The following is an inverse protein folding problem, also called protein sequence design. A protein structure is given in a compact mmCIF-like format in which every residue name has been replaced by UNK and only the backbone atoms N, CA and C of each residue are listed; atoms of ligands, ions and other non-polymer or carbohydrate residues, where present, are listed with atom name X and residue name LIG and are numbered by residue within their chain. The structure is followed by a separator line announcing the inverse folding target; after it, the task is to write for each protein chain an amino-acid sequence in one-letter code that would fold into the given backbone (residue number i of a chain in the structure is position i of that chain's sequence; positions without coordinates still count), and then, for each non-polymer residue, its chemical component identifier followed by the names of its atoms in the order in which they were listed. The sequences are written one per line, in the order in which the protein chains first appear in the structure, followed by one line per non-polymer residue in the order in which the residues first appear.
data_IF_711698146499
#
_entry.id   IF_711698146499
#
_cell.length_a   1.000
_cell.length_b   1.000
_cell.length_c   1.000
_cell.angle_alpha   90.00
_cell.angle_beta   90.00
_cell.angle_gamma   90.00
#
_symmetry.space_group_name_H-M   'P 1'
#
loop_
_entity.id
_entity.type
_entity.pdbx_description
1 polymer ?
#
# COMPACT_ATOMS: atom_id res chain seq x y z
N UNK A 1 4.64 10.77 -16.02
CA UNK A 1 4.54 9.29 -16.11
C UNK A 1 3.28 8.77 -14.69
N UNK A 2 2.02 8.75 -14.92
CA UNK A 2 1.06 8.00 -14.07
C UNK A 2 2.14 6.67 -13.89
N UNK A 3 2.89 6.40 -12.65
CA UNK A 3 3.43 5.44 -12.17
C UNK A 3 2.52 4.23 -12.37
N UNK A 4 3.05 3.06 -12.93
CA UNK A 4 2.53 2.10 -13.44
C UNK A 4 1.54 1.05 -11.90
N UNK A 5 0.58 0.98 -11.91
CA UNK A 5 -0.07 0.09 -10.64
C UNK A 5 1.24 -0.90 -10.69
N UNK A 6 1.44 -0.98 -9.52
CA UNK A 6 2.51 -2.42 -9.44
C UNK A 6 1.52 -3.77 -8.76
N UNK A 7 0.55 -3.45 -8.90
CA UNK A 7 -0.94 -4.50 -8.38
C UNK A 7 -1.55 -4.81 -9.08
N UNK A 8 -2.28 -5.99 -9.59
CA UNK A 8 -3.15 -6.23 -10.18
C UNK A 8 -4.62 -5.68 -10.23
N UNK A 9 -5.24 -5.66 -11.43
CA UNK A 9 -6.42 -4.97 -11.69
C UNK A 9 -7.48 -5.88 -12.28
N UNK A 10 -8.76 -4.83 -12.69
CA UNK A 10 -9.82 -6.16 -13.36
C UNK A 10 -10.35 -5.53 -14.40
N UNK A 11 -10.87 -6.00 -15.21
CA UNK A 11 -11.85 -5.57 -16.53
C UNK A 11 -12.83 -4.21 -16.18
N UNK A 12 -13.05 -3.65 -16.72
CA UNK A 12 -13.74 -2.44 -16.23
C UNK A 12 -15.15 -2.51 -16.15
N UNK A 13 -15.16 -3.80 -16.22
CA UNK A 13 -16.97 -4.50 -16.12
C UNK A 13 -17.26 -4.99 -15.23
N UNK A 14 -16.09 -5.29 -14.58
CA UNK A 14 -16.30 -6.40 -13.47
C UNK A 14 -16.98 -5.56 -11.92
N UNK A 15 -18.25 -5.99 -11.25
CA UNK A 15 -18.85 -5.34 -10.41
C UNK A 15 -18.17 -5.42 -9.09
N UNK A 16 -18.31 -4.15 -8.55
CA UNK A 16 -18.01 -3.95 -6.86
C UNK A 16 -19.71 -4.08 -6.20
N UNK A 17 -19.24 -4.99 -5.09
CA UNK A 17 -20.56 -4.85 -4.15
C UNK A 17 -20.59 -4.28 -3.26
N UNK A 18 -21.73 -2.80 -3.24
CA UNK A 18 -21.28 -2.16 -2.61
C UNK A 18 -22.93 -2.34 -1.56
N UNK A 19 -22.44 -0.90 -0.65
CA UNK A 19 -23.33 -1.01 0.64
C UNK A 19 -24.35 -1.17 0.63
N UNK A 20 -25.07 0.07 -0.76
CA UNK A 20 -26.03 0.58 -0.55
C UNK A 20 -27.21 -0.76 -1.60
N UNK A 21 -26.91 -1.67 -1.55
CA UNK A 21 -27.53 -2.86 -2.56
C UNK A 21 -26.83 -2.86 -3.45
N UNK A 22 -26.67 -2.06 -4.94
CA UNK A 22 -26.38 -1.86 -5.48
C UNK A 22 -24.97 -2.68 -6.24
N UNK A 23 -24.67 -3.13 -7.05
CA UNK A 23 -23.69 -3.60 -7.75
C UNK A 23 -23.38 -2.40 -8.99
N UNK A 24 -21.85 -2.25 -9.20
CA UNK A 24 -21.62 -0.96 -9.85
C UNK A 24 -20.46 -1.80 -10.37
N UNK A 25 -20.05 -1.21 -11.62
CA UNK A 25 -18.93 -1.59 -12.46
C UNK A 25 -17.66 -0.58 -12.21
N UNK A 26 -16.81 -0.74 -12.53
CA UNK A 26 -15.15 0.12 -12.15
C UNK A 26 -15.69 1.11 -12.90
N UNK A 27 -15.85 1.12 -14.46
CA UNK A 27 -16.48 1.97 -15.20
C UNK A 27 -17.80 3.29 -14.66
N UNK A 28 -18.60 2.42 -13.76
CA UNK A 28 -19.60 3.09 -13.16
C UNK A 28 -19.81 3.90 -12.09
N UNK A 29 -19.05 2.83 -11.25
CA UNK A 29 -18.25 3.93 -9.97
C UNK A 29 -17.52 5.30 -10.59
N UNK A 30 -16.38 5.27 -11.48
CA UNK A 30 -15.96 6.29 -12.21
C UNK A 30 -17.08 6.97 -12.54
N UNK A 31 -18.06 7.23 -13.58
CA UNK A 31 -18.78 8.15 -13.88
C UNK A 31 -19.58 8.42 -12.76
N UNK A 32 -20.17 7.46 -11.69
CA UNK A 32 -20.85 8.36 -10.48
C UNK A 32 -19.89 9.37 -9.64
N UNK A 33 -18.90 8.93 -9.47
CA UNK A 33 -17.88 9.85 -8.71
C UNK A 33 -17.45 11.43 -9.08
N UNK A 34 -17.26 11.21 -10.74
CA UNK A 34 -17.30 12.18 -10.97
C UNK A 34 -18.44 13.07 -11.03
N UNK A 35 -19.67 12.75 -10.72
CA UNK A 35 -20.74 13.38 -10.14
C UNK A 35 -20.99 14.25 -8.64
N UNK A 36 -19.77 13.66 -7.91
CA UNK A 36 -19.68 13.71 -6.47
C UNK A 36 -20.23 13.01 -5.91
N UNK A 37 -20.84 11.60 -6.36
CA UNK A 37 -21.45 10.44 -5.83
C UNK A 37 -20.31 9.66 -4.67
N UNK A 38 -20.58 9.39 -3.57
CA UNK A 38 -19.55 8.66 -2.71
C UNK A 38 -20.16 7.06 -2.52
N UNK A 39 -19.47 6.27 -2.58
CA UNK A 39 -19.92 4.85 -2.51
C UNK A 39 -19.33 4.40 -1.49
N UNK A 40 -19.45 3.23 -1.05
CA UNK A 40 -18.74 2.13 0.30
C UNK A 40 -19.31 0.90 -0.02
N UNK A 41 -17.92 0.16 0.04
CA UNK A 41 -18.12 -1.36 -0.09
C UNK A 41 -18.00 -2.10 1.06
N UNK A 42 -18.47 -3.55 1.06
CA UNK A 42 -17.68 -4.42 2.45
C UNK A 42 -16.32 -5.16 1.90
N UNK A 43 -15.63 -5.02 3.46
CA UNK A 43 -13.99 -5.08 3.54
C UNK A 43 -13.77 -5.92 4.82
N UNK A 44 -12.60 -6.52 4.82
CA UNK A 44 -12.54 -7.29 5.47
C UNK A 44 -11.32 -6.13 6.73
N UNK A 45 -12.01 -6.31 7.85
CA UNK A 45 -10.52 -5.65 9.04
C UNK A 45 -9.80 -6.29 9.27
N UNK A 46 -8.64 -5.89 10.18
CA UNK A 46 -7.21 -6.15 10.44
C UNK A 46 -8.09 -6.82 12.26
N UNK A 47 -8.75 -7.11 12.33
CA UNK A 47 -9.21 -7.37 13.51
C UNK A 47 -9.69 -9.05 12.73
N UNK A 48 -10.26 -9.55 11.62
CA UNK A 48 -10.87 -10.31 10.83
C UNK A 48 -12.22 -9.80 10.60
N UNK A 49 -13.00 -9.13 11.07
CA UNK A 49 -14.18 -8.64 10.87
C UNK A 49 -14.53 -7.87 9.82
N UNK A 50 -15.94 -8.68 9.15
CA UNK A 50 -16.38 -7.94 7.96
C UNK A 50 -16.69 -6.16 8.28
N UNK A 51 -16.76 -5.04 7.50
CA UNK A 51 -16.37 -3.88 7.64
C UNK A 51 -17.33 -3.41 6.14
N UNK A 52 -17.16 -1.28 6.61
CA UNK A 52 -17.45 -0.83 5.42
C UNK A 52 -16.22 0.09 5.17
N UNK A 53 -16.16 0.41 4.33
CA UNK A 53 -14.92 1.51 3.79
C UNK A 53 -15.17 2.35 2.34
N UNK A 54 -15.15 3.47 2.49
CA UNK A 54 -15.18 4.07 1.56
C UNK A 54 -14.38 3.91 0.00
N UNK A 55 -14.93 4.24 -1.34
CA UNK A 55 -14.32 3.72 -2.04
C UNK A 55 -13.51 5.29 -2.43
N UNK A 56 -12.30 5.27 -2.93
CA UNK A 56 -11.25 6.57 -3.12
C UNK A 56 -10.54 6.13 -4.58
N UNK A 57 -10.25 7.50 -5.38
CA UNK A 57 -9.42 7.42 -6.55
C UNK A 57 -9.86 5.94 -7.54
N UNK A 58 -11.27 5.96 -8.06
CA UNK A 58 -11.61 4.62 -8.93
C UNK A 58 -10.76 5.12 -10.58
N UNK A 59 -10.39 4.47 -11.01
CA UNK A 59 -8.98 4.88 -12.29
C UNK A 59 -9.37 3.43 -13.14
N UNK A 60 -8.72 4.32 -14.52
CA UNK A 60 -8.23 3.18 -15.32
C UNK A 60 -7.37 3.10 -15.06
N UNK A 61 -6.13 1.72 -14.60
CA UNK A 61 -4.84 2.20 -14.20
C UNK A 61 -3.78 1.50 -15.57
N UNK A 62 -4.22 0.82 -16.40
CA UNK A 62 -3.55 0.48 -17.18
C UNK A 62 -4.13 0.37 -18.71
N UNK A 63 -3.96 0.28 -20.39
CA UNK A 63 -4.46 -0.08 -20.99
C UNK A 63 -3.88 -1.00 -21.79
N UNK A 64 -4.61 -1.75 -22.65
CA UNK A 64 -3.90 -2.79 -23.45
C UNK A 64 -3.08 -3.66 -22.60
N UNK A 65 -3.96 -4.58 -21.64
CA UNK A 65 -3.03 -5.96 -20.87
C UNK A 65 -3.48 -6.97 -20.81
N UNK A 66 -2.48 -8.22 -20.77
CA UNK A 66 -3.14 -9.35 -20.33
C UNK A 66 -3.84 -9.61 -19.18
N UNK A 67 -4.80 -10.39 -19.62
CA UNK A 67 -5.78 -10.62 -18.26
C UNK A 67 -5.95 -12.43 -18.62
N UNK A 68 -6.44 -12.58 -17.57
CA UNK A 68 -7.45 -13.97 -17.56
C UNK A 68 -8.66 -13.88 -16.79
N UNK A 69 -9.25 -14.86 -17.36
CA UNK A 69 -10.99 -14.56 -16.97
C UNK A 69 -10.99 -16.04 -15.47
N UNK A 70 -11.27 -15.96 -14.70
CA UNK A 70 -11.87 -16.75 -13.22
C UNK A 70 -12.93 -16.93 -12.95
N UNK A 71 -13.38 -18.00 -13.37
CA UNK A 71 -14.52 -19.18 -13.17
C UNK A 71 -14.63 -19.34 -11.77
N UNK A 72 -15.74 -19.41 -10.77
CA UNK A 72 -16.14 -19.72 -9.50
C UNK A 72 -17.35 -20.75 -9.14
N UNK A 73 -16.96 -21.23 -8.26
CA UNK A 73 -18.04 -22.84 -7.95
C UNK A 73 -19.87 -21.87 -7.77
N UNK A 74 -19.86 -20.78 -7.94
CA UNK A 74 -21.42 -20.08 -7.89
C UNK A 74 -21.57 -19.92 -9.82
N UNK A 75 -21.08 -19.87 -10.69
CA UNK A 75 -21.11 -19.74 -11.85
C UNK A 75 -20.60 -18.51 -12.55
N UNK A 76 -20.05 -17.16 -11.46
CA UNK A 76 -19.91 -16.43 -11.76
C UNK A 76 -18.68 -16.22 -12.50
N UNK A 77 -18.38 -15.17 -13.14
CA UNK A 77 -16.84 -14.89 -13.40
C UNK A 77 -16.35 -13.62 -13.70
N UNK A 78 -15.52 -13.69 -13.69
CA UNK A 78 -14.37 -12.26 -13.47
C UNK A 78 -13.38 -12.15 -14.06
N UNK A 79 -12.76 -11.38 -14.78
CA UNK A 79 -11.70 -10.74 -15.53
C UNK A 79 -10.75 -10.23 -14.87
N UNK A 80 -9.54 -10.90 -14.42
CA UNK A 80 -8.82 -9.55 -13.94
C UNK A 80 -7.03 -10.18 -14.81
N UNK A 81 -5.99 -9.45 -13.85
CA UNK A 81 -4.73 -9.69 -14.42
C UNK A 81 -4.17 -10.52 -13.66
N UNK A 82 -2.93 -11.46 -13.94
CA UNK A 82 -2.20 -12.56 -13.35
C UNK A 82 -1.65 -12.39 -12.45
N UNK A 83 -1.74 -11.18 -11.72
CA UNK A 83 -0.74 -10.46 -10.39
C UNK A 83 -1.44 -10.05 -9.42
N UNK A 84 -3.02 -10.32 -9.63
CA UNK A 84 -4.01 -9.60 -8.76
C UNK A 84 -3.94 -10.56 -7.50
N UNK A 85 -3.75 -10.28 -6.17
CA UNK A 85 -3.93 -11.11 -5.19
C UNK A 85 -5.47 -11.20 -4.85
N UNK A 86 -5.87 -12.38 -4.44
CA UNK A 86 -6.88 -13.04 -4.17
C UNK A 86 -7.30 -13.19 -2.29
N UNK A 87 -8.36 -12.72 -1.93
CA UNK A 87 -8.38 -13.07 -0.09
C UNK A 87 -8.92 -14.52 -0.27
N UNK A 88 -7.94 -15.30 0.17
CA UNK A 88 -8.05 -16.51 0.86
C UNK A 88 -8.59 -16.72 2.41
N UNK A 89 -9.58 -18.15 2.78
CA UNK A 89 -10.21 -18.34 4.14
C UNK A 89 -9.18 -17.81 5.14
N UNK A 90 -8.06 -17.92 5.00
CA UNK A 90 -7.05 -18.01 5.93
C UNK A 90 -6.92 -16.01 6.30
N UNK A 91 -7.60 -15.32 5.42
CA UNK A 91 -7.49 -13.98 5.70
C UNK A 91 -5.34 -13.56 5.18
N UNK A 92 -5.45 -14.82 4.15
CA UNK A 92 -4.13 -14.27 4.03
C UNK A 92 -4.34 -13.73 2.21
N UNK A 93 -2.95 -13.40 1.83
CA UNK A 93 -3.26 -13.19 -0.07
C UNK A 93 -2.70 -13.71 -0.97
N UNK A 94 -3.15 -14.50 -2.34
CA UNK A 94 -2.47 -15.56 -3.19
C UNK A 94 -2.78 -14.96 -4.38
N UNK A 95 -1.70 -14.77 -5.07
CA UNK A 95 -1.89 -13.91 -6.57
C UNK A 95 -2.73 -15.11 -7.33
N UNK A 96 -3.50 -14.55 -8.41
CA UNK A 96 -4.42 -15.69 -9.06
C UNK A 96 -3.49 -16.58 -9.79
N UNK A 97 -2.42 -16.26 -10.37
CA UNK A 97 -1.21 -17.41 -11.20
C UNK A 97 -0.53 -18.51 -10.02
N UNK A 98 -0.75 -18.07 -9.11
CA UNK A 98 -0.33 -18.99 -8.26
C UNK A 98 -1.77 -20.10 -7.11
N UNK A 99 -3.00 -19.34 -7.42
CA UNK A 99 -3.98 -20.29 -6.83
C UNK A 99 -4.57 -21.29 -7.49
N UNK A 100 -4.25 -22.37 -6.61
CA UNK A 100 -4.84 -24.08 -7.32
C UNK A 100 -6.82 -23.86 -7.67
N UNK A 101 -7.06 -24.86 -8.51
CA UNK A 101 -8.11 -24.90 -9.14
C UNK A 101 -8.77 -25.93 -7.74
N UNK A 102 -9.73 -25.51 -6.88
CA UNK A 102 -10.31 -25.96 -5.43
C UNK A 102 -10.04 -24.91 -4.57
N UNK A 103 -8.76 -23.88 -4.56
CA UNK A 103 -8.69 -22.89 -3.22
C UNK A 103 -10.09 -22.91 -3.16
N UNK A 104 -10.01 -22.31 -1.72
CA UNK A 104 -11.03 -21.57 -1.30
C UNK A 104 -11.18 -20.03 -0.93
N UNK A 105 -12.01 -19.08 -1.45
CA UNK A 105 -11.26 -18.18 -1.36
C UNK A 105 -12.15 -17.30 0.21
N UNK A 106 -12.26 -16.23 0.80
CA UNK A 106 -13.14 -15.42 1.50
C UNK A 106 -14.47 -14.97 0.66
N UNK A 107 -15.49 -15.74 1.10
CA UNK A 107 -16.87 -14.99 0.66
C UNK A 107 -17.50 -13.96 1.15
N UNK A 108 -17.92 -13.35 0.40
CA UNK A 108 -18.92 -12.15 1.19
C UNK A 108 -20.39 -13.27 0.79
N UNK A 109 -20.60 -13.54 1.97
CA UNK A 109 -22.39 -13.48 1.85
C UNK A 109 -23.07 -13.00 2.37
N UNK A 110 -24.20 -12.67 1.31
CA UNK A 110 -25.42 -11.72 2.29
C UNK A 110 -26.63 -12.21 1.65
N UNK A 111 -27.76 -11.69 2.88
CA UNK A 111 -29.29 -12.49 3.06
C UNK A 111 -29.80 -11.47 3.12
N UNK A 112 -31.23 -11.78 2.97
CA UNK A 112 -32.74 -10.70 3.39
C UNK A 112 -32.91 -11.31 5.05
N UNK A 113 -32.84 -10.57 5.99
CA UNK A 113 -33.52 -10.95 7.11
C UNK A 113 -35.06 -11.75 7.14
N UNK A 114 -35.16 -12.45 7.71
CA UNK A 114 -36.45 -13.03 7.65
C UNK A 114 -36.72 -13.56 9.33
N UNK A 115 -38.09 -12.83 9.63
CA UNK A 115 -38.42 -12.76 11.05
C UNK A 115 -38.49 -14.34 11.88
N UNK A 116 -38.96 -15.41 10.51
CA UNK A 116 -38.65 -16.23 11.33
C UNK A 116 -37.58 -17.39 11.62
N UNK A 117 -36.39 -16.50 11.23
CA UNK A 117 -35.29 -16.72 12.32
C UNK A 117 -35.04 -16.49 13.53
N UNK A 118 -34.47 -17.41 14.10
CA UNK A 118 -34.21 -16.72 15.49
C UNK A 118 -33.32 -15.89 16.02
N UNK A 119 -33.67 -14.23 16.67
CA UNK A 119 -32.89 -13.32 16.96
C UNK A 119 -33.30 -12.57 15.93
N UNK A 120 -34.10 -12.54 14.64
CA UNK A 120 -34.24 -11.70 13.82
C UNK A 120 -36.10 -11.24 14.00
N UNK A 121 -35.58 -9.39 14.53
CA UNK A 121 -36.57 -8.74 14.91
C UNK A 121 -37.21 -7.79 13.67
N UNK A 122 -36.53 -8.18 12.38
CA UNK A 122 -36.74 -6.93 11.44
C UNK A 122 -36.72 -7.99 10.10
N UNK A 123 -38.32 -7.77 9.12
CA UNK A 123 -37.89 -8.47 7.76
C UNK A 123 -37.26 -7.45 6.53
N UNK A 124 -36.89 -8.47 5.89
CA UNK A 124 -36.26 -7.84 4.36
C UNK A 124 -35.31 -6.76 4.21
N UNK A 125 -34.21 -6.92 5.31
CA UNK A 125 -33.50 -6.00 5.47
C UNK A 125 -32.00 -6.98 4.96
N UNK A 126 -31.12 -6.01 4.50
CA UNK A 126 -29.93 -6.61 4.52
C UNK A 126 -29.20 -7.36 5.50
N UNK A 127 -28.47 -8.95 5.36
CA UNK A 127 -27.68 -8.94 6.55
C UNK A 127 -26.47 -9.53 5.62
N UNK A 128 -25.17 -9.05 6.30
CA UNK A 128 -24.03 -9.92 6.00
C UNK A 128 -23.22 -11.38 6.77
N UNK A 129 -22.57 -11.96 6.36
CA UNK A 129 -22.01 -13.28 7.63
C UNK A 129 -20.38 -11.93 7.98
N UNK A 130 -20.43 -12.07 8.85
CA UNK A 130 -19.03 -11.58 9.54
C UNK A 130 -18.25 -12.71 9.65
N UNK A 131 -17.14 -12.98 9.53
CA UNK A 131 -16.12 -14.19 8.72
C UNK A 131 -15.54 -14.51 9.93
N UNK A 132 -15.28 -13.80 11.53
CA UNK A 132 -14.85 -14.07 12.38
C UNK A 132 -15.74 -14.74 13.23
N UNK A 133 -16.96 -14.33 13.75
CA UNK A 133 -17.77 -14.44 14.36
C UNK A 133 -18.72 -15.59 13.80
N UNK A 134 -18.75 -16.12 12.62
CA UNK A 134 -19.93 -16.80 12.53
C UNK A 134 -21.19 -16.34 12.67
N UNK A 135 -21.63 -14.91 12.23
CA UNK A 135 -22.61 -14.11 12.89
C UNK A 135 -23.47 -13.42 11.67
N UNK A 136 -24.51 -13.39 11.43
CA UNK A 136 -25.27 -12.47 10.26
C UNK A 136 -25.43 -10.60 11.31
N UNK A 137 -24.62 -9.93 10.26
CA UNK A 137 -24.72 -8.36 11.11
C UNK A 137 -25.45 -7.90 9.76
N UNK A 138 -26.99 -7.09 10.19
CA UNK A 138 -27.61 -6.31 9.50
C UNK A 138 -26.46 -5.29 8.54
N UNK A 139 -26.75 -4.76 7.68
CA UNK A 139 -25.81 -3.71 6.76
C UNK A 139 -25.48 -2.70 7.17
N UNK A 140 -27.32 -1.84 7.75
CA UNK A 140 -27.04 -0.97 8.21
C UNK A 140 -26.25 -0.37 9.79
N UNK A 141 -26.16 -1.80 10.71
CA UNK A 141 -25.56 -1.74 11.95
C UNK A 141 -23.72 -1.55 11.10
N UNK A 142 -23.23 -2.29 9.86
CA UNK A 142 -22.08 -1.64 9.90
C UNK A 142 -21.78 -0.50 9.66
N UNK A 143 -22.65 0.19 8.90
CA UNK A 143 -22.79 1.49 8.72
C UNK A 143 -23.02 2.33 9.81
N UNK A 144 -23.47 2.49 10.60
CA UNK A 144 -23.74 2.77 12.10
C UNK A 144 -21.75 2.72 12.81
N UNK A 145 -21.89 1.62 12.43
CA UNK A 145 -19.73 1.53 13.42
C UNK A 145 -18.73 2.32 12.30
N UNK A 146 -19.15 2.22 10.82
CA UNK A 146 -18.30 3.08 10.75
C UNK A 146 -18.54 4.58 10.78
N UNK A 147 -19.17 5.07 10.73
CA UNK A 147 -19.84 6.43 11.23
C UNK A 147 -19.67 6.88 12.44
N UNK A 148 -19.80 6.40 13.71
CA UNK A 148 -18.74 6.15 14.88
C UNK A 148 -17.20 6.21 14.92
N UNK A 149 -16.88 5.70 14.18
CA UNK A 149 -15.72 5.45 14.01
C UNK A 149 -14.62 6.83 13.78
N UNK A 150 -15.16 7.44 12.55
CA UNK A 150 -15.31 8.42 12.27
C UNK A 150 -15.39 9.78 12.68
N UNK A 151 -16.14 9.74 14.09
CA UNK A 151 -16.30 10.44 15.04
C UNK A 151 -15.00 10.43 16.20
N UNK A 152 -14.91 9.33 16.50
CA UNK A 152 -14.03 9.60 17.05
C UNK A 152 -12.53 9.40 16.51
N UNK A 153 -12.35 9.40 15.72
CA UNK A 153 -10.65 10.12 15.13
C UNK A 153 -11.17 11.53 14.51
N UNK A 154 -11.82 12.33 15.27
CA UNK A 154 -11.41 13.95 14.68
C UNK A 154 -11.92 14.40 13.32
N UNK A 155 -12.63 13.78 12.85
CA UNK A 155 -12.76 14.08 11.42
C UNK A 155 -13.90 15.44 11.36
N UNK A 156 -14.46 15.93 11.85
CA UNK A 156 -15.47 17.30 12.18
C UNK A 156 -16.83 16.93 10.08
N UNK A 157 -17.95 17.46 10.75
CA UNK A 157 -19.59 17.01 10.28
C UNK A 157 -19.14 18.61 8.60
N UNK A 158 -19.80 17.53 7.70
CA UNK A 158 -20.08 18.86 6.65
C UNK A 158 -21.41 19.57 6.84
N UNK A 159 -21.77 20.40 6.67
CA UNK A 159 -22.51 21.28 6.83
C UNK A 159 -24.25 21.50 5.99
N UNK A 160 -25.18 21.18 6.41
CA UNK A 160 -26.47 21.60 6.27
C UNK A 160 -26.77 22.70 5.62
N UNK A 161 -27.51 22.98 4.41
CA UNK A 161 -28.83 23.52 3.74
C UNK A 161 -29.27 23.07 2.18
N UNK A 162 -30.56 22.74 2.44
CA UNK A 162 -31.36 23.14 1.23
C UNK A 162 -31.36 22.82 -0.20
N UNK A 163 -31.63 22.17 -0.44
CA UNK A 163 -32.69 22.36 -1.46
C UNK A 163 -32.45 21.10 -2.37
N UNK A 164 -33.79 20.55 -2.52
CA UNK A 164 -33.94 19.30 -3.27
C UNK A 164 -33.66 19.14 -4.74
N UNK A 165 -33.15 17.59 -5.42
CA UNK A 165 -33.51 16.25 -5.00
C UNK A 165 -32.14 15.83 -5.34
N UNK A 166 -31.41 14.66 -4.42
CA UNK A 166 -31.12 13.17 -5.07
C UNK A 166 -29.75 12.73 -3.81
N UNK A 167 -29.81 11.37 -3.73
CA UNK A 167 -28.99 10.63 -3.78
C UNK A 167 -28.19 11.21 -2.03
N UNK A 168 -28.53 10.91 -0.79
CA UNK A 168 -27.92 11.06 0.28
C UNK A 168 -27.65 9.41 0.68
N UNK A 169 -26.28 9.17 1.36
CA UNK A 169 -25.57 10.08 2.26
C UNK A 169 -25.79 9.36 3.14
N UNK A 170 -24.67 8.29 4.23
CA UNK A 170 -24.63 8.18 5.53
C UNK A 170 -25.01 9.14 6.44
N UNK A 171 -25.89 8.94 7.14
CA UNK A 171 -25.78 9.41 8.55
C UNK A 171 -27.35 9.35 8.84
N UNK A 172 -28.23 8.88 10.01
CA UNK A 172 -29.15 8.65 10.78
C UNK A 172 -30.51 9.83 11.62
N UNK A 173 -31.02 9.64 10.90
CA UNK A 173 -32.50 9.53 11.75
C UNK A 173 -32.81 11.40 12.60
N UNK A 174 -33.49 12.65 12.03
CA UNK A 174 -34.63 13.43 12.60
C UNK A 174 -35.48 13.47 11.68
N UNK A 175 -36.94 13.02 11.86
CA UNK A 175 -37.99 13.19 11.12
C UNK A 175 -38.55 12.04 9.89
N UNK A 176 -38.78 11.00 10.45
CA UNK A 176 -39.73 9.66 10.21
C UNK A 176 -40.31 8.99 9.07
N UNK A 177 -39.12 9.01 8.33
CA UNK A 177 -39.26 7.83 7.60
C UNK A 177 -38.20 6.66 7.56
N UNK A 178 -38.51 5.54 7.53
CA UNK A 178 -37.98 4.30 7.63
C UNK A 178 -37.25 3.86 6.41
N UNK A 179 -35.96 3.60 6.26
CA UNK A 179 -35.07 2.81 5.73
C UNK A 179 -35.79 1.93 5.20
N UNK A 180 -36.77 1.70 4.42
CA UNK A 180 -37.28 0.95 2.87
C UNK A 180 -38.53 1.40 3.01
N UNK A 181 -38.91 2.34 1.51
CA UNK A 181 -39.85 2.23 1.10
C UNK A 181 -40.27 1.36 0.01
N UNK A 182 -40.50 -0.02 0.16
CA UNK A 182 -40.58 -1.33 -0.37
C UNK A 182 -41.07 -1.07 -1.99
N UNK A 183 -40.09 -0.38 -3.30
CA UNK A 183 -40.36 -0.46 -4.25
C UNK A 183 -38.90 -0.52 -5.22
N UNK A 184 -39.27 -1.85 -5.89
CA UNK A 184 -38.43 -2.52 -6.39
C UNK A 184 -37.14 -3.51 -5.69
N UNK A 185 -37.66 -4.18 -5.22
CA UNK A 185 -36.84 -5.85 -4.89
C UNK A 185 -36.57 -6.37 -5.48
N UNK A 186 -35.69 -6.85 -6.36
CA UNK A 186 -35.50 -7.89 -7.32
C UNK A 186 -35.61 -9.17 -6.44
N UNK A 187 -37.12 -9.56 -6.63
CA UNK A 187 -37.35 -11.05 -6.21
C UNK A 187 -36.32 -12.53 -6.63
N UNK A 188 -35.58 -12.37 -5.94
CA UNK A 188 -34.76 -13.73 -6.23
C UNK A 188 -35.68 -14.57 -5.66
N UNK A 189 -35.88 -16.27 -5.81
CA UNK A 189 -36.32 -17.14 -6.00
C UNK A 189 -36.13 -18.04 -4.69
N UNK A 190 -37.03 -18.00 -3.87
CA UNK A 190 -37.17 -18.76 -2.58
C UNK A 190 -35.96 -20.24 -2.26
N UNK A 191 -35.39 -20.67 -3.18
CA UNK A 191 -34.82 -21.94 -3.85
C UNK A 191 -33.31 -21.27 -3.88
N UNK A 192 -33.30 -20.11 -3.83
CA UNK A 192 -31.63 -19.64 -4.37
C UNK A 192 -30.62 -19.14 -2.67
N UNK A 193 -32.00 -19.18 -1.84
CA UNK A 193 -31.51 -18.55 -0.41
C UNK A 193 -30.62 -19.96 0.60
N UNK A 194 -30.92 -21.24 0.11
CA UNK A 194 -30.67 -22.47 0.50
C UNK A 194 -29.63 -22.66 -0.14
N UNK A 195 -28.86 -22.36 -1.14
CA UNK A 195 -27.85 -22.66 -1.93
C UNK A 195 -26.57 -21.69 -1.53
N UNK A 196 -27.16 -20.63 -1.53
CA UNK A 196 -25.80 -19.31 -0.45
C UNK A 196 -24.57 -19.47 0.47
N UNK A 197 -25.12 -20.13 1.31
CA UNK A 197 -25.15 -21.21 2.44
C UNK A 197 -23.89 -22.86 2.04
N UNK A 198 -24.30 -23.14 0.72
CA UNK A 198 -23.38 -24.14 0.58
C UNK A 198 -21.96 -23.87 -0.74
N UNK A 199 -21.88 -22.36 -1.11
CA UNK A 199 -20.91 -22.30 -2.02
C UNK A 199 -19.43 -22.02 -1.65
N UNK A 200 -18.50 -22.63 -1.55
CA UNK A 200 -17.03 -22.27 -1.02
C UNK A 200 -16.55 -21.47 -1.28
N UNK A 201 -17.12 -20.76 -2.46
CA UNK A 201 -16.58 -19.63 -3.36
C UNK A 201 -14.94 -20.20 -3.93
N UNK A 202 -14.88 -21.28 -4.34
CA UNK A 202 -13.76 -22.26 -5.14
C UNK A 202 -13.77 -21.71 -6.58
N UNK A 203 -12.65 -21.48 -6.81
CA UNK A 203 -11.74 -21.44 -8.48
C UNK A 203 -12.49 -23.00 -8.80
N UNK A 204 -13.07 -22.77 -9.90
CA UNK A 204 -13.39 -24.17 -10.98
C UNK A 204 -12.22 -23.81 -11.97
N UNK A 205 -12.07 -22.82 -12.70
CA UNK A 205 -10.92 -22.90 -13.90
C UNK A 205 -10.25 -21.03 -13.92
N UNK A 206 -9.48 -21.01 -14.25
CA UNK A 206 -8.37 -20.06 -14.76
C UNK A 206 -7.74 -19.94 -15.93
N UNK A 207 -8.78 -19.21 -17.16
CA UNK A 207 -8.07 -19.09 -18.48
C UNK A 207 -7.74 -18.05 -19.15
N UNK A 208 -6.56 -18.33 -19.79
CA UNK A 208 -5.76 -16.91 -19.85
C UNK A 208 -6.32 -16.54 -21.23
N UNK A 209 -7.07 -15.00 -21.32
CA UNK A 209 -7.98 -14.44 -22.39
C UNK A 209 -6.70 -13.72 -23.52
N UNK A 210 -6.26 -14.18 -25.07
CA UNK A 210 -5.86 -13.59 -25.84
C UNK A 210 -6.36 -12.11 -26.04
N UNK A 211 -7.40 -11.78 -25.55
CA UNK A 211 -7.49 -10.25 -25.70
C UNK A 211 -6.97 -9.33 -24.73
N UNK A 212 -6.28 -8.23 -25.12
CA UNK A 212 -5.66 -7.14 -24.29
C UNK A 212 -7.09 -6.23 -23.92
N UNK A 213 -7.21 -5.82 -22.27
CA UNK A 213 -8.30 -5.09 -21.50
C UNK A 213 -7.43 -4.13 -21.12
N UNK A 214 -8.37 -2.81 -21.43
CA UNK A 214 -8.38 -1.90 -19.92
C UNK A 214 -8.65 -2.17 -18.60
N UNK A 215 -7.54 -2.17 -17.85
CA UNK A 215 -8.11 -2.10 -16.57
C UNK A 215 -8.38 -1.44 -15.60
N UNK A 216 -8.25 -1.44 -14.34
CA UNK A 216 -9.20 -0.70 -13.85
C UNK A 216 -8.89 -0.94 -11.90
N UNK A 217 -8.95 -0.40 -11.46
CA UNK A 217 -8.94 0.02 -9.72
C UNK A 217 -9.49 0.31 -9.20
N UNK A 218 -9.79 0.26 -7.97
CA UNK A 218 -10.75 1.43 -7.11
C UNK A 218 -9.34 1.20 -5.66
N UNK A 219 -9.32 2.41 -4.78
CA UNK A 219 -8.61 2.44 -3.48
C UNK A 219 -10.04 2.51 -2.36
N UNK A 220 -9.69 1.49 -1.28
CA UNK A 220 -9.90 1.31 0.00
C UNK A 220 -8.84 1.62 0.73
N UNK A 221 -9.48 3.04 1.76
CA UNK A 221 -8.38 2.93 2.80
C UNK A 221 -8.37 2.25 3.85
N UNK A 222 -7.29 2.15 4.53
CA UNK A 222 -7.59 1.25 5.66
C UNK A 222 -7.35 -0.22 5.71
N UNK A 223 -8.63 -1.19 4.63
CA UNK A 223 -8.38 -2.05 5.05
C UNK A 223 -7.98 -2.86 3.82
N UNK A 224 -7.64 -1.91 2.73
CA UNK A 224 -6.85 -2.07 1.52
C UNK A 224 -7.73 -3.51 0.87
N UNK A 225 -9.06 -4.14 0.53
CA UNK A 225 -9.23 -5.33 0.28
C UNK A 225 -10.68 -4.89 0.13
N UNK A 226 -11.03 -5.42 -1.02
CA UNK A 226 -13.06 -5.06 -1.09
C UNK A 226 -13.55 -6.39 -1.81
N UNK A 227 -15.31 -6.49 -1.34
CA UNK A 227 -15.98 -7.39 -2.42
C UNK A 227 -16.48 -7.31 -3.59
N UNK A 228 -16.01 -7.81 -4.44
CA UNK A 228 -16.92 -8.03 -5.62
C UNK A 228 -18.05 -8.34 -5.90
N UNK A 229 -19.51 -8.47 -6.66
CA UNK A 229 -20.34 -8.45 -6.49
C UNK A 229 -20.29 -10.30 -7.35
N UNK A 230 -19.28 -10.86 -7.44
CA UNK A 230 -19.41 -12.21 -7.34
C UNK A 230 -19.27 -12.82 -6.24
N UNK A 231 -19.29 -12.26 -5.12
CA UNK A 231 -19.23 -12.87 -3.89
C UNK A 231 -18.07 -13.41 -2.70
N UNK A 232 -16.92 -12.68 -3.73
CA UNK A 232 -15.22 -12.98 -3.32
C UNK A 232 -14.49 -11.40 -3.19
N UNK A 233 -13.82 -11.68 -1.59
CA UNK A 233 -13.03 -10.68 -1.51
C UNK A 233 -11.56 -10.71 -2.45
N UNK A 234 -11.08 -9.22 -2.67
CA UNK A 234 -10.09 -9.36 -3.20
C UNK A 234 -9.13 -7.79 -3.04
N UNK A 235 -7.65 -7.93 -2.98
CA UNK A 235 -7.01 -7.42 -2.62
C UNK A 235 -7.33 -5.76 -3.91
N UNK A 236 -7.45 -4.27 -3.29
CA UNK A 236 -7.67 -3.21 -3.63
C UNK A 236 -6.14 -3.86 -4.20
N UNK A 237 -5.94 -2.56 -5.83
CA UNK A 237 -4.32 -2.54 -6.26
C UNK A 237 -3.72 -1.48 -4.83
N UNK A 238 -2.74 -2.63 -4.31
CA UNK A 238 -1.87 -1.93 -3.61
C UNK A 238 -1.13 -0.51 -3.77
N UNK A 239 -1.65 0.64 -3.36
CA UNK A 239 -0.80 0.92 -3.46
C UNK A 239 0.58 1.13 -3.13
N UNK A 240 1.64 1.11 -3.69
CA UNK A 240 2.99 0.09 -3.25
C UNK A 240 3.87 1.46 -2.21
N UNK A 241 3.58 0.87 -0.98
CA UNK A 241 4.05 1.18 0.29
C UNK A 241 4.05 2.69 0.81
N UNK A 242 3.20 3.72 0.00
CA UNK A 242 3.82 5.42 0.06
C UNK A 242 2.50 5.83 -0.68
N UNK A 243 2.47 7.83 0.21
CA UNK A 243 1.54 8.47 0.03
C UNK A 243 1.49 8.93 -1.67
N UNK A 244 1.41 9.00 -2.50
CA UNK A 244 1.28 9.74 -3.70
C UNK A 244 1.44 10.90 -3.86
N UNK A 245 0.35 11.36 -2.97
CA UNK A 245 0.19 12.96 -2.55
C UNK A 245 1.51 13.94 -2.21
N UNK A 246 2.37 13.26 -1.24
CA UNK A 246 3.67 13.97 -0.89
C UNK A 246 4.77 13.16 -1.55
N UNK A 247 5.17 11.95 -1.49
CA UNK A 247 6.00 11.07 -1.92
C UNK A 247 6.49 10.94 -3.42
N UNK A 248 7.40 10.63 -4.12
CA UNK A 248 7.93 10.19 -5.36
C UNK A 248 9.10 9.20 -5.05
N UNK A 249 8.77 8.09 -5.72
CA UNK A 249 9.84 7.22 -5.68
C UNK A 249 10.42 7.34 -6.64
N UNK A 250 12.18 7.08 -6.79
CA UNK A 250 12.58 6.38 -7.88
C UNK A 250 13.98 5.54 -7.46
N UNK A 251 13.20 4.25 -8.55
CA UNK A 251 13.86 3.11 -8.31
C UNK A 251 15.75 3.20 -8.51
N UNK A 252 16.39 2.89 -8.31
CA UNK A 252 17.74 2.92 -9.07
C UNK A 252 18.10 1.48 -9.25
N UNK A 253 18.72 1.23 -10.23
CA UNK A 253 19.20 -0.15 -10.36
C UNK A 253 20.88 -0.68 -10.73
N UNK A 254 20.76 -1.64 -9.85
CA UNK A 254 22.64 -1.80 -9.54
C UNK A 254 22.83 -1.05 -8.59
N UNK A 255 24.49 -0.99 -9.22
CA UNK A 255 25.42 -0.06 -8.25
C UNK A 255 25.68 1.16 -9.17
N UNK A 256 25.48 2.67 -8.34
CA UNK A 256 25.52 3.63 -9.82
C UNK A 256 26.93 4.10 -9.28
N UNK A 257 27.91 4.28 -10.41
CA UNK A 257 28.29 4.69 -11.25
C UNK A 257 29.20 5.58 -9.94
N UNK A 258 30.70 5.14 -9.38
CA UNK A 258 31.15 6.20 -9.00
C UNK A 258 31.87 7.69 -9.69
N UNK A 259 31.26 8.58 -9.23
CA UNK A 259 31.69 9.49 -10.04
C UNK A 259 33.25 10.56 -9.41
N UNK A 260 33.81 10.02 -8.58
CA UNK A 260 35.17 10.62 -8.56
C UNK A 260 35.74 9.89 -9.24
N UNK A 261 36.10 8.66 -9.70
CA UNK A 261 36.75 8.27 -10.86
C UNK A 261 36.34 8.75 -12.09
N UNK A 262 35.23 8.92 -12.38
CA UNK A 262 34.45 8.83 -13.29
C UNK A 262 34.60 10.20 -14.66
N UNK A 263 34.86 10.48 -15.84
CA UNK A 263 35.06 11.77 -16.32
C UNK A 263 33.90 12.21 -16.41
N UNK A 264 32.98 13.60 -16.36
CA UNK A 264 31.67 14.10 -16.59
C UNK A 264 30.72 13.44 -18.29
N UNK A 265 31.57 13.33 -19.12
CA UNK A 265 30.61 13.11 -19.86
C UNK A 265 30.25 11.53 -19.40
N UNK A 266 30.90 10.60 -18.77
CA UNK A 266 30.96 9.36 -18.45
C UNK A 266 29.35 9.30 -17.62
N UNK A 267 29.28 10.67 -16.74
CA UNK A 267 28.45 10.43 -15.63
C UNK A 267 27.35 11.02 -16.59
N UNK A 268 27.22 12.06 -17.40
CA UNK A 268 25.60 12.44 -17.86
C UNK A 268 25.60 11.72 -18.60
N UNK A 269 26.36 10.16 -19.62
CA UNK A 269 25.72 9.28 -20.97
C UNK A 269 25.00 8.30 -19.23
N UNK A 270 25.38 8.34 -17.92
CA UNK A 270 24.59 7.51 -17.20
C UNK A 270 23.05 7.65 -16.82
N UNK A 271 22.21 6.87 -17.11
CA UNK A 271 20.72 6.46 -16.80
C UNK A 271 20.52 7.25 -15.60
N UNK A 272 20.47 6.63 -14.54
CA UNK A 272 20.72 6.38 -13.50
C UNK A 272 20.58 7.71 -12.80
N UNK A 273 22.21 8.61 -13.63
CA UNK A 273 22.61 9.52 -13.01
C UNK A 273 21.88 10.86 -14.10
N UNK A 274 21.52 10.69 -14.67
CA UNK A 274 20.12 11.70 -15.64
C UNK A 274 18.77 11.65 -15.06
N UNK A 275 18.87 10.51 -14.44
CA UNK A 275 16.92 10.30 -14.03
C UNK A 275 17.01 10.97 -12.66
N UNK A 276 18.46 10.70 -11.73
CA UNK A 276 18.43 11.53 -10.92
C UNK A 276 18.07 13.42 -11.21
N UNK A 277 19.32 13.42 -11.46
CA UNK A 277 19.27 15.13 -12.29
C UNK A 277 18.02 15.65 -12.30
N UNK A 278 17.13 15.16 -13.48
CA UNK A 278 15.87 15.24 -13.93
C UNK A 278 14.83 15.54 -12.59
N UNK A 279 14.79 14.59 -11.80
CA UNK A 279 13.84 14.62 -10.92
C UNK A 279 13.97 15.43 -9.90
N UNK A 280 14.87 15.89 -9.39
CA UNK A 280 15.64 16.56 -8.52
C UNK A 280 15.25 17.78 -9.05
N UNK A 281 15.84 18.42 -10.68
CA UNK A 281 15.21 19.45 -11.42
C UNK A 281 16.49 20.93 -11.05
N UNK A 282 16.83 20.86 -10.26
CA UNK A 282 18.06 21.82 -9.32
C UNK A 282 19.31 21.96 -10.84
N UNK A 283 19.79 21.18 -11.45
CA UNK A 283 20.84 21.07 -12.58
C UNK A 283 21.78 20.63 -11.33
N UNK A 284 23.43 20.30 -12.09
CA UNK A 284 24.39 19.85 -11.62
C UNK A 284 25.60 20.91 -11.73
N UNK A 285 26.86 20.91 -10.60
CA UNK A 285 27.56 21.54 -11.18
C UNK A 285 27.70 22.68 -10.06
N UNK A 286 28.49 23.61 -10.02
CA UNK A 286 28.84 24.90 -9.37
C UNK A 286 28.68 25.91 -10.21
N UNK A 287 28.03 27.14 -10.06
CA UNK A 287 27.37 28.15 -10.40
C UNK A 287 26.06 28.45 -10.91
N UNK A 288 26.23 29.00 -12.19
CA UNK A 288 24.66 28.67 -12.88
C UNK A 288 24.28 27.71 -13.10
N UNK A 289 25.05 26.70 -13.08
CA UNK A 289 24.32 25.21 -13.88
C UNK A 289 23.63 24.43 -12.89
N UNK A 290 23.77 24.87 -11.54
CA UNK A 290 23.09 24.65 -10.36
C UNK A 290 22.18 25.72 -9.79
N UNK A 291 20.59 25.55 -9.96
CA UNK A 291 19.64 26.03 -8.91
C UNK A 291 18.96 25.38 -8.39
N UNK A 292 19.36 26.04 -6.94
CA UNK A 292 18.49 25.29 -5.92
C UNK A 292 17.06 25.77 -5.50
N UNK A 293 16.43 26.91 -5.99
CA UNK A 293 15.11 27.37 -6.24
C UNK A 293 14.20 26.51 -6.39
N UNK A 294 15.15 25.72 -8.11
CA UNK A 294 14.20 25.07 -8.67
C UNK A 294 13.98 23.95 -8.31
N UNK A 295 14.70 23.71 -7.24
CA UNK A 295 14.69 21.83 -7.17
C UNK A 295 12.99 21.57 -6.68
N UNK A 296 12.61 20.40 -6.90
CA UNK A 296 11.11 20.30 -7.16
C UNK A 296 10.74 19.04 -5.66
N UNK A 297 12.23 18.57 -4.97
CA UNK A 297 11.92 17.80 -3.56
C UNK A 297 12.84 19.07 -2.72
N UNK A 298 11.93 18.67 -1.59
CA UNK A 298 13.03 20.03 -0.10
C UNK A 298 13.02 18.86 0.64
N UNK A 299 13.25 17.49 0.49
CA UNK A 299 13.40 16.42 1.27
C UNK A 299 13.69 15.14 0.07
N UNK A 300 15.26 14.59 -0.17
CA UNK A 300 15.54 13.97 -0.72
C UNK A 300 15.95 12.51 0.32
N UNK A 301 15.18 11.42 0.15
CA UNK A 301 15.72 10.48 1.10
C UNK A 301 16.33 9.40 0.34
N UNK A 302 17.53 9.20 0.94
CA UNK A 302 18.52 7.83 0.33
C UNK A 302 17.64 6.94 1.52
N UNK A 303 17.32 6.09 0.22
CA UNK A 303 16.16 4.60 1.55
C UNK A 303 17.33 3.50 0.49
N UNK A 304 18.23 2.73 1.11
CA UNK A 304 19.21 1.59 0.85
C UNK A 304 18.88 0.56 2.23
N UNK A 305 18.89 -0.39 1.04
CA UNK A 305 19.20 -1.99 2.17
C UNK A 305 19.71 -1.72 3.38
N UNK A 306 19.79 -2.42 4.53
CA UNK A 306 20.90 -2.06 5.46
C UNK A 306 22.16 -3.59 5.70
N UNK A 307 22.25 -3.81 4.35
CA UNK A 307 23.86 -5.04 4.66
C UNK A 307 24.55 -3.61 3.74
N UNK A 308 25.78 -4.46 3.54
CA UNK A 308 27.13 -3.77 3.11
C UNK A 308 27.30 -3.04 1.85
N UNK A 309 26.44 -3.87 0.93
CA UNK A 309 25.62 -3.53 -0.66
C UNK A 309 25.34 -1.96 -0.78
N UNK A 310 24.14 -2.23 0.20
CA UNK A 310 23.06 -1.06 0.81
C UNK A 310 24.34 0.04 1.52
N UNK A 311 25.54 -0.22 2.02
CA UNK A 311 26.21 1.19 2.87
C UNK A 311 27.00 1.45 1.50
N UNK A 312 27.35 0.32 0.97
CA UNK A 312 28.17 0.98 -0.35
C UNK A 312 27.71 1.76 -1.50
N UNK A 313 26.20 1.73 -2.28
CA UNK A 313 25.21 2.53 -2.47
C UNK A 313 24.89 4.16 -2.13
N UNK A 314 24.70 3.55 -1.16
CA UNK A 314 24.51 4.93 0.35
C UNK A 314 26.25 6.38 -0.56
N UNK A 315 27.25 5.39 0.51
CA UNK A 315 28.02 6.08 -0.25
C UNK A 315 28.53 6.34 -1.58
N UNK A 316 28.18 5.89 -2.47
CA UNK A 316 28.22 6.38 -3.99
C UNK A 316 27.08 7.67 -4.24
N UNK A 317 25.92 7.52 -3.38
CA UNK A 317 24.80 8.36 -3.89
C UNK A 317 25.11 9.68 -3.20
N UNK A 318 25.54 9.64 -1.85
CA UNK A 318 26.64 10.85 -0.93
C UNK A 318 27.64 11.55 -1.42
N UNK A 319 28.32 10.62 -2.67
CA UNK A 319 29.98 11.51 -3.43
C UNK A 319 28.95 11.83 -4.54
N UNK A 320 28.28 11.75 -4.95
CA UNK A 320 27.40 11.79 -5.98
C UNK A 320 26.79 13.53 -5.47
N UNK A 321 26.44 12.98 -4.37
CA UNK A 321 25.38 14.30 -4.12
C UNK A 321 26.95 15.83 -3.62
N UNK A 322 27.49 15.46 -3.19
CA UNK A 322 28.28 16.21 -2.39
C UNK A 322 29.39 16.77 -3.72
N UNK A 323 29.69 16.34 -5.08
CA UNK A 323 30.44 16.31 -6.10
C UNK A 323 29.68 17.42 -6.61
N UNK A 324 28.31 17.09 -6.91
CA UNK A 324 27.99 17.72 -8.54
C UNK A 324 26.64 18.50 -7.75
N UNK A 325 25.80 18.55 -6.82
CA UNK A 325 24.84 19.27 -6.13
C UNK A 325 24.85 19.43 -4.50
N UNK A 326 26.08 19.53 -4.01
CA UNK A 326 26.57 20.26 -2.23
C UNK A 326 25.57 20.95 -2.17
N UNK A 327 24.98 22.30 -2.49
CA UNK A 327 23.79 22.93 -1.73
C UNK A 327 22.67 22.27 -1.34
N UNK A 328 22.30 21.07 -1.93
CA UNK A 328 21.48 20.54 -1.34
C UNK A 328 22.07 20.16 0.11
N UNK A 329 22.58 19.78 0.48
CA UNK A 329 23.28 18.69 1.96
C UNK A 329 23.20 20.09 2.62
N UNK A 330 24.05 20.89 2.25
CA UNK A 330 24.42 22.38 2.59
C UNK A 330 22.47 23.02 3.62
N UNK A 331 21.68 22.94 2.58
CA UNK A 331 20.44 23.44 2.90
C UNK A 331 19.70 22.15 3.37
N UNK A 332 20.30 21.40 3.58
CA UNK A 332 19.29 20.35 4.72
C UNK A 332 18.64 19.23 4.10
N UNK A 333 18.80 19.44 3.09
CA UNK A 333 17.11 18.46 2.28
C UNK A 333 17.91 16.96 1.95
N UNK A 334 18.48 16.47 1.94
CA UNK A 334 19.36 14.89 2.22
C UNK A 334 19.30 14.35 3.37
N UNK A 335 18.48 13.26 3.82
CA UNK A 335 18.28 12.76 4.72
C UNK A 335 18.34 10.84 4.14
N UNK A 336 18.85 10.25 5.26
CA UNK A 336 19.04 8.87 5.29
C UNK A 336 17.92 7.91 5.78
N UNK A 337 17.13 7.11 5.40
CA UNK A 337 16.06 6.65 6.07
C UNK A 337 16.38 4.89 6.87
N UNK A 338 16.18 4.97 7.88
CA UNK A 338 16.74 3.90 8.92
C UNK A 338 15.71 2.71 8.83
N UNK A 339 15.71 1.65 7.92
CA UNK A 339 14.86 0.64 8.04
C UNK A 339 15.14 0.04 9.40
N UNK A 340 13.95 -1.11 9.97
CA UNK A 340 14.55 -2.17 11.09
C UNK A 340 14.99 -3.12 10.31
N UNK A 341 15.91 -3.91 11.55
CA UNK A 341 16.62 -4.73 11.31
C UNK A 341 15.95 -5.90 11.56
N UNK A 342 14.89 -5.79 12.90
CA UNK A 342 14.28 -6.98 13.07
C UNK A 342 12.78 -6.86 13.47
N UNK A 343 12.15 -7.83 13.25
CA UNK A 343 10.45 -7.62 13.71
C UNK A 343 10.70 -9.03 14.59
N UNK A 344 9.74 -8.55 15.79
CA UNK A 344 9.36 -9.39 17.15
C UNK A 344 8.30 -9.95 17.06
N UNK A 345 7.69 -10.65 17.26
CA UNK A 345 6.70 -11.31 17.23
C UNK A 345 6.35 -11.91 18.48
N UNK A 346 5.40 -11.71 19.55
CA UNK A 346 4.35 -12.28 20.23
C UNK A 346 3.21 -12.29 20.46
N UNK A 347 2.63 -13.67 20.31
CA UNK A 347 1.17 -13.52 20.23
C UNK A 347 0.55 -12.68 19.07
N UNK A 348 -0.10 -11.79 19.88
CA UNK A 348 -0.82 -10.57 18.50
C UNK A 348 0.40 -9.66 18.63
N UNK A 349 1.24 -9.26 19.25
CA UNK A 349 1.70 -7.88 19.21
C UNK A 349 3.01 -8.09 18.06
N UNK A 350 3.47 -7.11 17.11
CA UNK A 350 4.35 -7.20 16.73
C UNK A 350 5.21 -5.80 17.00
N UNK A 351 6.62 -6.22 16.73
CA UNK A 351 7.39 -5.01 17.09
C UNK A 351 8.88 -4.79 16.14
N UNK A 352 9.01 -3.69 15.93
CA UNK A 352 9.91 -3.12 14.85
C UNK A 352 11.16 -3.10 15.74
N UNK A 353 12.81 -3.20 15.29
CA UNK A 353 13.61 -3.04 16.04
C UNK A 353 15.04 -2.68 15.18
N UNK A 354 15.71 -1.61 15.42
CA UNK A 354 16.66 -0.91 14.56
C UNK A 354 18.40 -0.95 14.37
N UNK A 355 18.45 -1.38 16.10
CA UNK A 355 19.53 -2.12 16.67
C UNK A 355 19.60 -3.38 17.33
N UNK A 356 20.48 -4.34 17.65
CA UNK A 356 21.10 -5.01 18.32
C UNK A 356 20.57 -4.83 19.61
N UNK A 357 20.72 -3.63 20.40
CA UNK A 357 21.35 -3.18 21.46
C UNK A 357 19.43 -2.75 21.94
N UNK A 358 18.62 -2.49 21.08
CA UNK A 358 17.01 -2.16 21.28
C UNK A 358 16.49 -3.55 20.98
N UNK A 359 17.13 -4.67 20.47
CA UNK A 359 16.63 -5.96 20.18
C UNK A 359 16.81 -6.33 21.61
N UNK A 360 18.05 -6.30 22.60
CA UNK A 360 17.85 -7.13 23.54
C UNK A 360 17.77 -6.54 24.64
N UNK A 361 16.93 -5.45 25.06
CA UNK A 361 16.40 -4.38 25.70
C UNK A 361 14.92 -5.30 25.61
N UNK A 362 14.46 -4.85 24.26
CA UNK A 362 12.81 -5.46 23.96
C UNK A 362 12.71 -6.80 24.16
N UNK A 363 13.67 -7.70 23.89
CA UNK A 363 13.86 -9.37 24.07
C UNK A 363 13.83 -9.67 25.89
N UNK A 364 14.26 -8.30 26.87
CA UNK A 364 14.26 -8.03 28.21
C UNK A 364 12.73 -8.10 28.62
N UNK A 365 12.27 -6.93 27.61
CA UNK A 365 10.83 -6.68 28.32
C UNK A 365 9.93 -7.41 27.64
N UNK A 366 9.89 -7.54 26.21
CA UNK A 366 8.66 -8.99 26.85
C UNK A 366 8.74 -10.25 26.60
N UNK A 367 10.00 -11.11 27.31
CA UNK A 367 11.16 -12.40 27.43
C UNK A 367 10.37 -13.46 26.28
N UNK A 368 11.68 -13.95 26.60
CA UNK A 368 11.82 -14.71 25.46
C UNK A 368 10.59 -16.10 24.55
N UNK A 369 10.20 -16.25 25.71
CA UNK A 369 9.28 -17.80 25.14
C UNK A 369 8.48 -17.34 24.67
N UNK A 370 7.96 -18.05 23.51
CA UNK A 370 6.98 -18.09 22.10
C UNK A 370 7.16 -16.82 21.24
N UNK A 371 8.68 -16.21 21.66
CA UNK A 371 8.50 -15.22 20.70
C UNK A 371 8.92 -15.75 18.98
N UNK A 372 8.18 -14.92 18.24
CA UNK A 372 8.61 -15.48 16.61
C UNK A 372 9.33 -13.86 16.08
N UNK A 373 10.72 -14.29 15.80
CA UNK A 373 11.40 -13.49 15.56
C UNK A 373 12.11 -13.41 13.88
N UNK A 374 12.05 -12.27 13.14
CA UNK A 374 12.46 -12.11 11.51
C UNK A 374 13.42 -10.99 11.62
N UNK A 375 14.75 -11.08 11.10
CA UNK A 375 15.52 -10.96 10.47
C UNK A 375 15.55 -10.24 8.98
N UNK A 376 15.52 -8.66 8.88
CA UNK A 376 15.16 -8.51 7.41
C UNK A 376 16.81 -8.03 7.12
N UNK A 377 17.12 -8.40 5.66
CA UNK A 377 18.64 -8.33 5.08
C UNK A 377 18.25 -6.98 3.89
N UNK A 378 16.84 -7.13 3.55
CA UNK A 378 17.09 -5.93 2.99
C UNK A 378 15.52 -5.33 2.82
N UNK A 379 15.23 -4.09 2.01
CA UNK A 379 13.84 -3.75 1.49
C UNK A 379 12.96 -4.54 0.84
N UNK A 380 13.22 -5.51 -0.08
CA UNK A 380 12.89 -6.22 -0.38
C UNK A 380 12.16 -7.43 0.56
N UNK A 381 12.34 -8.01 1.19
CA UNK A 381 12.07 -8.45 2.26
C UNK A 381 10.54 -8.47 2.99
N UNK A 382 10.43 -7.11 2.82
CA UNK A 382 9.29 -6.11 3.93
C UNK A 382 8.22 -6.27 2.25
N UNK A 383 6.84 -6.60 3.06
CA UNK A 383 5.55 -6.11 2.54
C UNK A 383 5.31 -4.78 2.28
N UNK A 384 4.63 -4.41 1.75
CA UNK A 384 4.35 -2.65 1.10
C UNK A 384 3.63 -2.22 2.29
N UNK A 385 2.82 -3.16 3.67
CA UNK A 385 2.49 -2.37 4.40
C UNK A 385 3.72 -2.13 5.67
N UNK A 386 4.39 -2.90 5.68
CA UNK A 386 5.62 -3.22 6.69
C UNK A 386 6.00 -1.59 6.69
N UNK A 387 6.59 -1.27 4.82
CA UNK A 387 7.50 -0.84 4.54
C UNK A 387 7.68 0.93 4.61
N UNK A 388 5.76 1.05 4.74
CA UNK A 388 5.06 2.46 4.99
C UNK A 388 4.85 2.31 6.31
N UNK A 389 4.90 1.68 7.22
CA UNK A 389 4.70 1.97 8.46
C UNK A 389 5.91 2.16 9.41
N UNK A 390 7.14 1.30 9.25
CA UNK A 390 8.13 1.53 9.60
C UNK A 390 9.36 2.52 8.74
N UNK A 391 9.16 2.68 7.71
CA UNK A 391 10.40 3.47 6.88
C UNK A 391 9.92 4.91 6.36
N UNK A 392 8.42 4.72 6.00
CA UNK A 392 7.60 5.66 4.94
C UNK A 392 6.61 6.71 5.63
N UNK A 393 5.85 5.81 6.53
CA UNK A 393 5.20 6.95 7.49
C UNK A 393 5.80 8.22 8.16
N UNK A 394 5.63 9.38 7.77
CA UNK A 394 5.82 10.42 8.35
C UNK A 394 5.99 10.31 10.23
N UNK A 395 4.63 9.95 10.36
CA UNK A 395 4.49 9.84 12.26
C UNK A 395 5.80 8.44 12.57
N UNK A 396 5.69 7.78 12.12
CA UNK A 396 6.58 6.63 12.78
C UNK A 396 7.94 6.10 12.05
N UNK A 397 8.33 7.04 10.98
CA UNK A 397 9.65 6.46 10.27
C UNK A 397 10.75 7.88 11.23
N UNK A 398 12.29 6.83 11.32
CA UNK A 398 13.33 7.62 11.85
C UNK A 398 14.04 7.38 10.52
N UNK A 399 14.95 9.04 10.48
CA UNK A 399 15.59 9.18 9.40
C UNK A 399 16.83 9.92 10.12
N UNK A 400 18.08 10.36 9.49
CA UNK A 400 18.91 11.01 9.73
C UNK A 400 19.10 12.00 8.83
N UNK A 401 19.13 12.97 9.23
CA UNK A 401 19.61 14.46 8.23
C UNK A 401 21.13 14.33 7.98
N UNK A 402 21.74 14.60 6.80
CA UNK A 402 22.70 14.65 6.27
C UNK A 402 23.31 15.95 6.35
N UNK A 403 24.47 16.14 7.26
CA UNK A 403 24.80 17.58 7.74
C UNK A 403 26.41 17.86 6.83
N UNK A 404 26.58 18.86 6.51
CA UNK A 404 28.44 18.76 6.13
C UNK A 404 28.87 20.13 7.31
N UNK A 405 29.59 19.53 7.99
CA UNK A 405 30.22 20.49 9.45
C UNK A 405 31.57 20.99 8.86
N UNK A 406 32.78 20.33 8.20
CA UNK A 406 33.61 20.76 7.86
C UNK A 406 34.02 19.92 6.14
N UNK A 407 34.02 20.92 5.47
CA UNK A 407 34.32 20.68 3.62
C UNK A 407 35.73 20.36 3.78
N UNK A 408 36.76 20.68 4.20
CA UNK A 408 37.59 20.11 3.76
C UNK A 408 38.19 18.72 4.30
N UNK A 409 37.47 18.28 5.58
CA UNK A 409 38.04 17.05 5.92
C UNK A 409 36.81 16.10 4.72
N UNK A 410 35.71 16.66 4.75
CA UNK A 410 34.65 15.92 4.46
C UNK A 410 35.46 15.80 2.51
N UNK A 411 36.12 16.14 1.91
CA UNK A 411 36.39 16.25 0.57
C UNK A 411 37.76 15.87 0.67
N UNK A 412 38.56 15.45 1.77
CA UNK A 412 39.94 14.34 1.69
C UNK A 412 38.97 13.25 1.91
N UNK A 413 38.38 12.55 2.50
CA UNK A 413 37.60 11.73 3.10
C UNK A 413 37.37 10.90 1.80
N UNK A 414 36.56 11.83 0.76
CA UNK A 414 35.91 11.13 -0.44
C UNK A 414 36.83 10.80 -1.35
N UNK A 415 38.17 11.65 -1.53
CA UNK A 415 38.71 11.54 -2.01
C UNK A 415 39.63 10.22 -1.63
N UNK A 416 40.52 9.80 -0.52
CA UNK A 416 40.61 8.83 0.25
C UNK A 416 39.93 7.29 -0.66
N UNK A 417 38.55 7.47 -0.10
CA UNK A 417 37.80 6.50 0.31
C UNK A 417 37.30 5.98 -1.36
N UNK A 418 36.91 6.98 -2.29
CA UNK A 418 36.16 7.01 -3.60
C UNK A 418 37.75 7.47 -4.85
N UNK A 419 38.41 7.87 -4.62
CA UNK A 419 39.51 8.12 -5.54
C UNK A 419 40.17 6.87 -5.95
N UNK A 420 41.19 7.09 -6.96
CA UNK A 420 41.73 6.31 -7.54
C UNK A 420 42.90 5.52 -7.17
N UNK A 421 43.03 6.47 -6.27
CA UNK A 421 44.77 5.69 -5.23
C UNK A 421 44.20 4.83 -4.49
N UNK A 422 44.84 3.55 -4.72
CA UNK A 422 44.48 2.55 -3.82
C UNK A 422 45.11 2.21 -2.33
N UNK A 423 46.10 2.88 -2.36
CA UNK A 423 47.32 2.46 -0.90
C UNK A 423 46.70 3.25 -0.07
N UNK A 424 46.61 4.73 -0.12
CA UNK A 424 45.79 5.80 0.57
C UNK A 424 44.11 5.20 1.30
N UNK A 425 43.53 5.00 0.40
CA UNK A 425 42.15 4.15 0.91
C UNK A 425 42.68 2.52 1.68
N UNK A 426 43.68 1.89 1.53
CA UNK A 426 44.33 0.23 2.28
C UNK A 426 44.73 1.04 3.52
N UNK A 427 45.83 1.99 3.67
CA UNK A 427 45.72 2.28 4.66
C UNK A 427 44.99 3.00 5.87
N UNK A 428 43.88 3.60 4.96
CA UNK A 428 42.94 4.23 6.01
C UNK A 428 42.23 3.29 6.70
N UNK A 429 41.76 2.25 5.81
CA UNK A 429 40.59 1.26 6.07
C UNK A 429 42.12 0.57 7.24
N UNK A 430 42.65 0.38 7.19
CA UNK A 430 43.75 -0.31 8.21
C UNK A 430 44.00 -0.06 9.64
N UNK A 431 44.46 1.44 9.01
CA UNK A 431 44.08 2.10 10.73
C UNK A 431 42.95 2.32 11.13
N UNK A 432 41.68 2.28 10.61
CA UNK A 432 40.61 2.90 11.69
C UNK A 432 39.29 1.43 11.13
N UNK A 433 39.57 0.18 10.30
CA UNK A 433 38.48 -0.73 10.81
C UNK A 433 38.41 -1.63 11.89
N UNK A 434 39.23 -1.50 13.27
CA UNK A 434 39.39 -1.88 14.26
C UNK A 434 38.67 -0.47 14.82
N UNK A 435 38.22 0.30 15.31
CA UNK A 435 37.55 1.59 15.52
C UNK A 435 35.85 1.30 15.30
N UNK A 436 35.46 1.03 14.05
CA UNK A 436 34.19 0.69 13.81
C UNK A 436 33.72 -0.49 14.11
N UNK A 437 33.74 -0.38 15.51
CA UNK A 437 32.70 -1.63 16.11
C UNK A 437 31.08 -0.63 16.61
N UNK A 438 31.12 0.27 16.65
CA UNK A 438 30.14 1.14 16.81
C UNK A 438 30.01 3.01 16.42
N UNK A 439 29.86 2.65 15.01
CA UNK A 439 29.23 4.25 14.11
C UNK A 439 27.77 4.44 14.30
N UNK A 440 26.96 3.80 14.70
CA UNK A 440 25.24 3.53 14.76
C UNK A 440 24.92 3.46 16.47
N UNK A 441 25.46 4.49 17.08
CA UNK A 441 24.59 4.50 18.55
C UNK A 441 23.86 5.79 18.48
#
# INVERSE_FOLDING_TARGET
MEGDSAGGCFSGDTLVALADGRSLSFKEIIAEQAEGKEHFCYTIRNDGKIGLERIINPRKTKANTKVMKVTFDNGETITCTPDHPFMMRDGSFKRIEEVAPNDSLMPLYRKFSDIKESGITIDGYEMVLDPLNDRWIFTHMLADWYNHSLKNHGEHEVHREQQQPSAFSVYSVVDNHLLHTQKSIPQYPAQAYEAVSMLNHRIVSIESLEEKMDVYDIEVPNTHNFALASGVFVHNSAKQGRDRKFQAILPLRGKILNVEKARLTKILKNEEIRALITVIGAGIGEGEEFDILKTRYHKIVIMTDADVDGSHIRTLLLTLLYRYMRPLIESGYVYIAQPPLFKVKKGKLEFYVYNEEELTKKLAEVGRDGIAMQRYKGLGEMNPQQLWDTTMNPESRTMLKVTLEDAIKADEIFTILMGDKVEPRREFIERHAKDVRNLDV
#
